data_IF_710521524789
#
_entry.id   IF_710521524789
#
_cell.length_a   1.000
_cell.length_b   1.000
_cell.length_c   1.000
_cell.angle_alpha   90.00
_cell.angle_beta   90.00
_cell.angle_gamma   90.00
#
_symmetry.space_group_name_H-M   'P 1'
#
loop_
_entity.id
_entity.type
_entity.pdbx_description
1 polymer ?
#
# COMPACT_ATOMS: atom_id res chain seq x y z
N UNK A 1 35.68 12.34 -41.73
CA UNK A 1 37.31 12.26 -42.06
C UNK A 1 37.33 13.05 -41.28
N UNK A 2 38.61 12.51 -40.36
CA UNK A 2 39.57 11.84 -39.99
C UNK A 2 39.48 11.56 -38.35
N UNK A 3 39.76 9.77 -38.44
CA UNK A 3 40.76 9.29 -38.27
C UNK A 3 41.76 9.08 -37.59
N UNK A 4 42.49 8.79 -36.53
CA UNK A 4 43.75 8.56 -36.03
C UNK A 4 43.34 7.02 -34.98
N UNK A 5 43.89 5.98 -35.37
CA UNK A 5 43.81 4.93 -34.97
C UNK A 5 45.84 4.51 -34.80
N UNK A 6 46.49 3.68 -34.55
CA UNK A 6 45.93 2.62 -33.42
C UNK A 6 47.11 2.75 -32.03
N UNK A 7 47.09 1.48 -30.84
CA UNK A 7 47.77 0.51 -30.89
C UNK A 7 47.48 -0.35 -29.69
N UNK A 8 47.32 -1.91 -29.93
CA UNK A 8 46.91 -2.79 -29.12
C UNK A 8 47.89 -3.25 -28.08
N UNK A 9 46.86 -3.83 -26.65
CA UNK A 9 47.33 -5.13 -25.84
C UNK A 9 46.64 -5.08 -24.86
N UNK A 10 45.74 -6.08 -23.90
CA UNK A 10 46.10 -7.66 -24.30
C UNK A 10 44.74 -7.89 -22.81
N UNK A 11 44.22 -9.05 -23.24
CA UNK A 11 43.58 -9.89 -22.10
C UNK A 11 42.40 -9.50 -21.26
N UNK A 12 41.30 -10.39 -21.84
CA UNK A 12 39.66 -10.61 -21.22
C UNK A 12 39.38 -10.62 -19.52
N UNK A 13 38.63 -9.59 -19.56
CA UNK A 13 37.77 -10.41 -18.42
C UNK A 13 36.28 -9.63 -18.42
N UNK A 14 34.95 -10.71 -18.26
CA UNK A 14 34.19 -10.67 -17.95
C UNK A 14 33.32 -10.00 -17.11
N UNK A 15 32.56 -8.91 -16.95
CA UNK A 15 32.23 -8.33 -15.97
C UNK A 15 31.05 -8.79 -15.50
N UNK A 16 30.96 -9.76 -14.80
CA UNK A 16 29.52 -10.03 -14.07
C UNK A 16 28.67 -8.90 -13.11
N UNK A 17 27.97 -9.21 -12.58
CA UNK A 17 26.97 -8.43 -11.65
C UNK A 17 27.54 -7.59 -10.67
N UNK A 18 27.72 -6.42 -10.51
CA UNK A 18 28.01 -5.88 -9.29
C UNK A 18 27.54 -5.65 -7.63
N UNK A 19 27.91 -6.62 -6.70
CA UNK A 19 27.65 -6.63 -5.52
C UNK A 19 27.86 -5.65 -4.72
N UNK A 20 26.98 -5.03 -3.94
CA UNK A 20 27.40 -3.86 -2.93
C UNK A 20 27.73 -4.84 -1.48
N UNK A 21 28.82 -4.27 -0.97
CA UNK A 21 28.88 -4.63 0.48
C UNK A 21 28.89 -3.54 1.30
N UNK A 22 27.64 -4.72 2.26
CA UNK A 22 28.02 -3.56 3.85
C UNK A 22 28.81 -4.34 4.61
N UNK A 23 29.36 -3.45 5.49
CA UNK A 23 30.37 -4.02 6.53
C UNK A 23 29.76 -3.18 7.95
N UNK A 24 29.08 -3.99 8.79
CA UNK A 24 28.40 -3.78 9.98
C UNK A 24 29.86 -4.00 10.85
N UNK A 25 30.38 -2.94 11.93
CA UNK A 25 31.78 -3.27 12.57
C UNK A 25 31.15 -3.23 14.24
N UNK A 26 31.09 -4.04 14.90
CA UNK A 26 30.54 -4.41 16.19
C UNK A 26 31.56 -3.72 17.16
N UNK A 27 31.66 -2.92 18.58
CA UNK A 27 33.01 -2.89 19.30
C UNK A 27 32.77 -3.19 20.18
N UNK A 28 33.40 -4.49 20.86
CA UNK A 28 33.28 -4.86 22.37
C UNK A 28 34.59 -4.40 22.79
N UNK A 29 34.68 -3.28 24.07
CA UNK A 29 35.79 -3.45 24.75
C UNK A 29 35.27 -3.95 26.10
N UNK A 30 35.86 -4.20 26.59
CA UNK A 30 35.94 -4.41 28.45
C UNK A 30 36.05 -3.72 29.11
N UNK A 31 35.89 -3.03 30.26
CA UNK A 31 36.38 -2.43 31.27
C UNK A 31 37.96 -3.39 32.22
N UNK A 32 38.98 -2.44 32.18
CA UNK A 32 39.93 -2.07 33.01
C UNK A 32 40.54 -3.65 33.43
N UNK A 33 41.89 -3.61 32.52
CA UNK A 33 43.06 -4.19 33.09
C UNK A 33 44.68 -4.20 32.14
N UNK A 34 45.68 -2.96 33.02
CA UNK A 34 46.68 -3.15 33.21
C UNK A 34 47.66 -4.16 32.47
N UNK A 35 48.67 -4.46 31.29
CA UNK A 35 49.52 -5.53 31.15
C UNK A 35 49.50 -6.11 30.07
N UNK A 36 50.28 -6.42 28.81
CA UNK A 36 50.84 -7.18 28.13
C UNK A 36 50.20 -8.63 27.27
N UNK A 37 48.55 -8.52 26.88
CA UNK A 37 48.03 -9.76 26.40
C UNK A 37 47.94 -9.66 24.85
N UNK A 38 47.71 -10.34 23.71
CA UNK A 38 47.50 -10.58 22.48
C UNK A 38 46.08 -10.96 22.53
N UNK A 39 45.66 -9.75 22.20
CA UNK A 39 44.02 -10.16 21.50
C UNK A 39 43.70 -10.82 20.26
N UNK A 40 42.75 -11.82 20.25
CA UNK A 40 42.20 -12.26 19.27
C UNK A 40 41.05 -11.86 19.05
N UNK A 41 40.86 -10.63 17.90
CA UNK A 41 40.01 -9.88 16.95
C UNK A 41 39.08 -11.05 16.31
N UNK A 42 37.72 -11.02 16.17
CA UNK A 42 36.87 -12.02 15.37
C UNK A 42 35.84 -10.91 14.64
N UNK A 43 36.61 -11.43 13.22
CA UNK A 43 36.06 -10.81 12.94
C UNK A 43 34.62 -11.55 11.77
N UNK A 44 33.24 -11.13 11.81
CA UNK A 44 32.16 -11.64 11.04
C UNK A 44 31.83 -11.01 9.86
N UNK A 45 31.93 -11.34 8.71
CA UNK A 45 31.43 -10.75 7.54
C UNK A 45 29.92 -12.00 7.08
N UNK A 46 29.10 -11.41 7.01
CA UNK A 46 27.94 -12.40 6.62
C UNK A 46 28.11 -11.99 5.00
N UNK A 47 28.08 -12.67 4.18
CA UNK A 47 27.84 -12.57 2.34
C UNK A 47 26.71 -13.22 1.99
N UNK A 48 25.86 -12.38 1.15
CA UNK A 48 24.54 -12.41 0.68
C UNK A 48 25.11 -12.67 -1.04
N UNK A 49 24.61 -13.92 -1.50
CA UNK A 49 25.13 -14.43 -2.66
C UNK A 49 23.60 -14.98 -3.57
N UNK A 50 23.23 -13.89 -4.30
CA UNK A 50 22.01 -14.26 -5.32
C UNK A 50 22.32 -14.98 -6.52
N UNK A 51 22.60 -15.99 -6.69
CA UNK A 51 22.36 -17.01 -7.81
C UNK A 51 21.05 -17.39 -8.81
N UNK A 52 21.04 -16.25 -9.91
CA UNK A 52 20.27 -16.94 -10.40
C UNK A 52 20.67 -18.10 -11.80
N UNK A 53 19.80 -18.86 -11.67
CA UNK A 53 20.03 -20.33 -12.52
C UNK A 53 18.79 -20.53 -13.51
N UNK A 54 18.98 -20.81 -14.72
CA UNK A 54 17.53 -20.96 -15.64
C UNK A 54 17.56 -22.65 -15.50
N UNK A 55 16.56 -23.37 -15.35
CA UNK A 55 16.13 -24.43 -16.47
C UNK A 55 14.50 -25.35 -15.61
N UNK A 56 13.79 -25.21 -16.30
CA UNK A 56 12.51 -26.15 -16.03
C UNK A 56 12.21 -27.02 -14.47
N UNK A 57 11.31 -26.84 -13.71
CA UNK A 57 9.85 -27.57 -12.54
C UNK A 57 11.31 -27.00 -11.50
N UNK A 58 10.34 -27.33 -10.28
CA UNK A 58 9.83 -26.61 -9.26
C UNK A 58 11.28 -26.52 -7.66
N UNK A 59 11.80 -25.37 -8.05
CA UNK A 59 12.70 -25.76 -6.67
C UNK A 59 12.67 -24.69 -5.82
N UNK A 60 12.44 -25.42 -4.26
CA UNK A 60 12.54 -25.06 -3.23
C UNK A 60 14.00 -23.89 -3.06
N UNK A 61 13.76 -22.63 -2.12
CA UNK A 61 14.95 -21.65 -2.38
C UNK A 61 15.73 -22.32 -1.81
N UNK A 62 16.90 -22.75 -1.57
CA UNK A 62 18.12 -22.88 -0.52
C UNK A 62 18.41 -21.61 -0.76
N UNK A 63 18.76 -20.98 1.03
CA UNK A 63 19.94 -19.96 0.98
C UNK A 63 20.99 -20.98 1.49
N UNK A 64 22.13 -20.55 1.11
CA UNK A 64 23.37 -21.50 1.47
C UNK A 64 23.98 -20.08 2.29
N UNK A 65 24.44 -20.53 3.57
CA UNK A 65 24.71 -19.55 4.62
C UNK A 65 26.13 -20.08 4.21
N UNK A 66 27.36 -19.02 3.78
CA UNK A 66 28.91 -19.01 4.15
C UNK A 66 29.59 -18.09 4.79
N UNK A 67 29.49 -18.80 6.25
CA UNK A 67 30.01 -18.40 7.12
C UNK A 67 32.15 -18.15 6.93
N UNK A 68 32.32 -16.74 6.76
CA UNK A 68 33.78 -16.63 6.78
C UNK A 68 34.37 -16.07 8.07
N UNK A 69 35.00 -17.02 8.65
CA UNK A 69 35.48 -16.40 9.96
C UNK A 69 37.18 -15.80 9.38
N UNK A 70 37.69 -14.68 9.98
CA UNK A 70 38.78 -14.60 9.61
C UNK A 70 39.96 -14.24 11.07
N UNK A 71 40.33 -14.36 11.30
CA UNK A 71 41.03 -13.90 12.83
C UNK A 71 42.39 -13.41 12.47
N UNK A 72 42.58 -11.86 13.24
CA UNK A 72 43.40 -10.83 12.82
C UNK A 72 44.45 -10.97 14.40
N UNK A 73 45.45 -10.68 14.42
CA UNK A 73 46.72 -10.67 14.97
C UNK A 73 47.05 -8.74 15.44
N UNK A 74 46.49 -8.37 16.03
CA UNK A 74 46.68 -6.98 16.53
C UNK A 74 47.37 -6.83 17.37
N UNK A 75 48.53 -5.45 17.18
CA UNK A 75 49.19 -5.20 18.66
C UNK A 75 48.77 -3.61 19.07
N UNK A 76 48.41 -4.02 20.30
CA UNK A 76 47.36 -2.45 20.67
C UNK A 76 48.82 -1.65 21.27
N UNK A 77 50.07 -1.58 21.59
CA UNK A 77 50.85 -0.77 21.59
C UNK A 77 51.27 0.12 20.08
N UNK A 78 51.38 -0.76 19.50
CA UNK A 78 51.63 -0.07 18.00
C UNK A 78 50.51 0.53 17.31
N UNK A 79 49.47 0.24 17.48
CA UNK A 79 47.92 0.80 16.90
C UNK A 79 47.81 -0.06 15.15
N UNK A 80 48.34 -1.06 15.02
CA UNK A 80 48.09 -1.94 13.70
C UNK A 80 48.32 -3.12 13.84
N UNK A 81 47.37 -3.88 12.59
CA UNK A 81 47.10 -5.63 12.97
C UNK A 81 48.45 -6.07 11.82
N UNK A 82 49.18 -7.17 12.54
CA UNK A 82 50.39 -7.26 12.57
C UNK A 82 50.71 -9.18 11.33
N UNK A 83 49.73 -9.78 11.13
CA UNK A 83 49.43 -10.87 10.27
C UNK A 83 47.53 -10.93 10.08
N UNK A 84 47.23 -11.38 9.12
CA UNK A 84 45.61 -12.37 8.83
C UNK A 84 46.15 -13.89 9.17
N UNK A 85 45.50 -14.51 9.85
CA UNK A 85 45.66 -16.13 9.79
C UNK A 85 44.22 -16.51 9.22
N UNK A 86 44.38 -17.00 8.29
CA UNK A 86 42.92 -17.61 7.16
C UNK A 86 43.22 -19.16 7.49
N UNK A 87 41.17 -19.23 6.93
CA UNK A 87 41.07 -20.93 6.84
C UNK A 87 40.77 -21.26 7.14
N UNK A 88 39.92 -22.02 7.81
CA UNK A 88 38.82 -23.18 7.92
C UNK A 88 37.70 -23.64 7.08
N UNK A 89 37.69 -24.05 6.31
CA UNK A 89 36.70 -24.33 4.91
C UNK A 89 35.91 -25.98 5.77
N UNK A 90 34.31 -25.48 6.22
CA UNK A 90 33.63 -26.32 6.77
C UNK A 90 33.03 -27.02 5.24
N UNK A 91 33.07 -28.06 4.62
CA UNK A 91 32.37 -29.19 4.04
C UNK A 91 31.64 -29.76 5.10
N UNK A 92 30.48 -30.21 4.81
CA UNK A 92 29.99 -31.83 4.85
C UNK A 92 28.01 -31.21 4.33
N UNK A 93 27.90 -32.36 3.84
CA UNK A 93 26.48 -32.54 3.72
C UNK A 93 25.65 -33.47 4.06
N UNK A 94 24.44 -33.33 4.91
CA UNK A 94 23.89 -34.26 5.46
C UNK A 94 23.90 -34.51 7.24
N UNK A 95 23.24 -33.78 7.77
CA UNK A 95 22.50 -34.04 8.86
C UNK A 95 21.28 -33.36 9.24
N UNK A 96 19.96 -33.95 9.88
CA UNK A 96 19.03 -33.75 10.01
C UNK A 96 18.54 -32.16 11.24
N UNK A 97 17.65 -31.35 11.08
CA UNK A 97 17.35 -30.14 11.20
C UNK A 97 16.77 -29.93 12.59
N UNK A 98 16.91 -30.27 13.85
CA UNK A 98 17.11 -30.40 14.94
C UNK A 98 18.27 -30.32 15.88
N UNK A 99 18.86 -29.48 16.38
CA UNK A 99 19.50 -29.28 17.10
C UNK A 99 20.67 -27.77 17.00
N UNK A 100 19.75 -27.39 16.16
CA UNK A 100 20.64 -25.96 15.91
C UNK A 100 19.90 -24.40 15.96
N UNK A 101 18.77 -25.11 16.90
CA UNK A 101 17.82 -23.77 17.82
C UNK A 101 18.52 -23.74 18.83
N UNK A 102 19.50 -23.45 19.63
CA UNK A 102 20.19 -23.85 21.06
C UNK A 102 21.21 -23.12 21.22
N UNK A 103 21.78 -22.34 19.87
CA UNK A 103 22.96 -21.34 19.88
C UNK A 103 22.59 -20.46 19.44
N UNK A 104 21.53 -19.80 19.05
CA UNK A 104 20.39 -18.50 18.69
C UNK A 104 20.40 -17.50 19.75
N UNK A 105 19.64 -17.99 20.87
CA UNK A 105 18.81 -17.44 21.19
C UNK A 105 19.46 -17.13 22.31
N UNK A 106 21.35 -17.34 23.20
CA UNK A 106 21.83 -16.67 23.89
C UNK A 106 22.55 -15.16 23.59
N UNK A 107 22.26 -14.42 22.37
CA UNK A 107 23.09 -13.22 22.11
C UNK A 107 21.81 -12.48 22.29
N UNK A 108 20.58 -12.40 22.70
CA UNK A 108 19.36 -11.65 23.54
C UNK A 108 18.84 -11.81 24.54
N UNK A 109 19.63 -11.47 25.81
CA UNK A 109 19.53 -11.38 26.91
C UNK A 109 20.43 -10.88 28.09
N UNK A 110 20.56 -9.56 27.99
CA UNK A 110 21.08 -8.48 28.79
C UNK A 110 20.77 -7.16 28.81
N UNK A 111 19.68 -6.30 29.27
CA UNK A 111 19.59 -5.26 30.15
C UNK A 111 18.24 -5.38 30.31
N UNK A 112 17.66 -5.73 31.44
CA UNK A 112 16.80 -5.28 32.44
C UNK A 112 16.77 -5.87 33.83
N UNK A 113 17.57 -4.79 34.26
CA UNK A 113 17.42 -5.46 36.32
C UNK A 113 17.06 -3.69 36.96
N UNK A 114 15.55 -3.80 37.38
CA UNK A 114 15.57 -2.92 38.46
C UNK A 114 13.96 -3.06 38.58
N UNK A 115 14.11 -3.56 40.52
CA UNK A 115 12.97 -3.52 41.21
C UNK A 115 11.38 -3.53 40.98
N UNK A 116 11.24 -4.46 41.65
CA UNK A 116 10.20 -4.08 43.41
C UNK A 116 9.48 -5.78 43.50
N UNK A 117 9.63 -6.47 44.57
CA UNK A 117 8.57 -7.29 44.97
C UNK A 117 7.36 -6.96 45.59
N UNK A 118 6.48 -7.85 45.12
CA UNK A 118 5.11 -7.92 46.35
C UNK A 118 4.91 -9.45 46.14
N UNK A 119 4.67 -10.26 47.64
CA UNK A 119 4.53 -11.76 47.70
C UNK A 119 2.73 -11.82 47.13
N UNK A 120 2.51 -13.14 46.88
CA UNK A 120 1.88 -14.11 47.40
C UNK A 120 2.55 -15.67 47.26
N UNK A 121 2.82 -16.24 48.07
CA UNK A 121 2.92 -17.95 48.54
C UNK A 121 1.33 -18.63 47.72
N UNK A 122 1.31 -20.00 47.27
CA UNK A 122 0.81 -21.25 47.60
C UNK A 122 1.77 -22.23 47.07
N UNK A 123 2.35 -23.56 48.06
CA UNK A 123 2.80 -24.46 47.97
C UNK A 123 2.08 -25.66 47.88
N UNK A 124 1.71 -26.65 47.30
CA UNK A 124 1.41 -28.15 47.59
C UNK A 124 2.41 -28.83 47.72
N UNK A 125 2.32 -29.97 48.29
CA UNK A 125 3.38 -31.33 48.39
C UNK A 125 2.38 -32.37 48.29
N UNK A 126 2.94 -33.40 47.79
CA UNK A 126 2.26 -34.68 47.08
C UNK A 126 2.80 -35.83 48.75
N UNK A 127 2.14 -36.55 48.86
CA UNK A 127 2.11 -37.74 49.32
C UNK A 127 1.49 -38.57 50.24
N UNK A 128 1.55 -39.95 48.69
CA UNK A 128 1.14 -41.13 49.04
C UNK A 128 -0.22 -41.99 49.94
N UNK A 129 -0.87 -42.69 48.95
CA UNK A 129 -1.36 -43.93 49.09
C UNK A 129 -2.08 -44.33 50.31
N UNK A 130 -3.64 -45.56 49.79
CA UNK A 130 -3.73 -46.46 50.34
C UNK A 130 -4.85 -46.94 49.60
N UNK A 131 -4.95 -48.14 49.54
CA UNK A 131 -5.60 -49.55 47.89
C UNK A 131 -6.67 -49.56 48.79
N UNK A 132 -7.41 -49.65 47.71
CA UNK A 132 -9.36 -50.54 47.32
C UNK A 132 -9.91 -50.72 48.49
N UNK A 133 -11.41 -50.40 48.95
CA UNK A 133 -12.15 -51.67 48.80
C UNK A 133 -13.68 -51.18 47.25
N UNK A 134 -13.66 -52.81 46.93
CA UNK A 134 -15.03 -52.89 46.03
C UNK A 134 -16.34 -52.66 46.74
N UNK A 135 -16.82 -52.34 45.86
CA UNK A 135 -18.57 -52.58 46.11
C UNK A 135 -19.25 -51.33 46.25
N UNK A 136 -19.41 -50.91 44.66
CA UNK A 136 -20.87 -50.70 44.31
C UNK A 136 -20.87 -50.28 42.69
N UNK A 137 -20.87 -51.30 41.83
CA UNK A 137 -20.81 -51.14 40.62
C UNK A 137 -22.39 -51.31 40.56
N UNK A 138 -23.34 -50.26 40.28
CA UNK A 138 -24.75 -50.79 39.61
C UNK A 138 -25.62 -49.54 39.41
N UNK A 139 -25.86 -49.34 37.95
CA UNK A 139 -26.81 -48.15 37.51
C UNK A 139 -26.39 -47.20 37.75
N UNK A 140 -25.69 -46.45 36.02
CA UNK A 140 -26.37 -45.20 35.62
C UNK A 140 -25.79 -45.42 34.33
N UNK A 141 -26.88 -45.89 33.52
CA UNK A 141 -26.46 -45.30 32.00
C UNK A 141 -27.90 -44.20 31.84
N UNK A 142 -26.56 -43.60 31.84
CA UNK A 142 -27.65 -42.06 31.26
C UNK A 142 -26.70 -41.41 30.28
N UNK A 143 -27.31 -41.50 28.96
CA UNK A 143 -26.84 -40.38 28.26
C UNK A 143 -25.13 -39.12 28.53
N UNK A 144 -24.20 -39.66 28.07
CA UNK A 144 -23.21 -38.69 27.60
C UNK A 144 -23.17 -38.19 26.04
N UNK A 145 -24.00 -37.34 25.85
CA UNK A 145 -24.02 -36.86 24.64
C UNK A 145 -23.28 -36.04 25.04
N UNK A 146 -21.72 -35.61 23.85
CA UNK A 146 -21.07 -34.69 24.11
C UNK A 146 -21.84 -33.07 24.03
N UNK A 147 -21.58 -32.43 24.49
CA UNK A 147 -21.62 -31.19 24.16
C UNK A 147 -20.52 -30.51 23.42
N UNK A 148 -20.54 -30.68 22.36
CA UNK A 148 -19.61 -30.32 21.07
C UNK A 148 -19.46 -28.62 21.65
N UNK A 149 -18.73 -27.89 22.49
CA UNK A 149 -18.29 -26.61 22.14
C UNK A 149 -18.04 -26.36 20.90
N UNK A 150 -18.31 -26.17 19.97
CA UNK A 150 -17.95 -25.30 18.55
C UNK A 150 -17.36 -24.36 19.33
N UNK A 151 -15.92 -24.14 19.50
CA UNK A 151 -15.19 -22.76 19.84
C UNK A 151 -15.79 -21.87 18.40
N UNK A 152 -16.48 -21.18 18.49
CA UNK A 152 -16.79 -19.66 17.96
C UNK A 152 -14.93 -19.67 17.31
N UNK A 153 -14.20 -20.13 16.29
CA UNK A 153 -13.68 -19.71 15.59
C UNK A 153 -13.79 -18.27 15.06
N UNK A 154 -13.60 -17.42 15.48
CA UNK A 154 -13.23 -15.94 15.29
C UNK A 154 -12.55 -16.57 14.28
N UNK A 155 -13.11 -16.25 13.12
CA UNK A 155 -11.92 -16.48 11.36
C UNK A 155 -11.44 -15.33 11.34
N UNK A 156 -10.42 -14.85 12.02
CA UNK A 156 -9.09 -14.51 12.12
C UNK A 156 -9.24 -14.22 10.30
N UNK A 157 -8.96 -12.66 9.66
CA UNK A 157 -9.46 -12.57 8.82
C UNK A 157 -8.31 -12.79 8.44
N UNK A 158 -8.41 -14.33 7.46
CA UNK A 158 -7.46 -15.13 6.35
C UNK A 158 -6.48 -13.67 5.48
N UNK A 159 -5.43 -13.16 6.07
CA UNK A 159 -4.01 -12.85 5.19
C UNK A 159 -4.55 -13.50 3.79
N UNK A 160 -5.45 -13.03 3.10
CA UNK A 160 -5.66 -13.64 1.42
C UNK A 160 -4.39 -13.32 0.72
N UNK A 161 -3.93 -15.04 0.36
CA UNK A 161 -2.91 -15.60 -0.21
C UNK A 161 -2.76 -14.48 -1.63
N UNK A 162 -1.45 -13.98 -1.54
CA UNK A 162 -1.36 -12.82 -2.10
C UNK A 162 -1.51 -13.99 -4.33
N UNK A 163 -2.70 -13.30 -4.67
CA UNK A 163 -2.89 -14.03 -5.68
C UNK A 163 -1.92 -13.16 -6.98
N UNK A 164 -1.91 -13.58 -8.22
CA UNK A 164 -0.94 -13.30 -9.50
C UNK A 164 -0.95 -11.48 -9.04
N UNK A 165 -0.08 -11.17 -9.59
CA UNK A 165 -0.14 -9.43 -9.40
C UNK A 165 0.60 -8.94 -10.29
N UNK A 166 -0.31 -8.24 -11.56
CA UNK A 166 -0.11 -7.32 -12.39
C UNK A 166 0.89 -6.39 -12.28
N UNK A 167 2.04 -6.22 -12.40
CA UNK A 167 3.09 -5.61 -12.02
C UNK A 167 3.76 -3.90 -12.80
N UNK A 168 2.49 -3.59 -14.03
CA UNK A 168 2.20 -2.99 -14.93
C UNK A 168 0.82 -2.40 -14.90
N UNK A 169 0.22 -2.00 -13.95
CA UNK A 169 -1.24 -1.52 -14.21
C UNK A 169 -1.46 -0.41 -14.84
N UNK A 170 -2.23 -0.46 -15.60
CA UNK A 170 -3.02 0.34 -16.65
C UNK A 170 -4.29 1.03 -15.57
N UNK A 171 -4.49 2.23 -15.07
CA UNK A 171 -5.97 3.15 -14.54
C UNK A 171 -6.19 3.60 -15.66
N UNK A 172 -7.25 3.56 -15.61
CA UNK A 172 -8.45 4.41 -16.53
C UNK A 172 -9.01 5.70 -15.81
N UNK A 173 -8.60 7.06 -16.46
CA UNK A 173 -9.38 8.30 -15.79
C UNK A 173 -10.42 8.19 -16.70
N UNK A 174 -11.28 8.76 -16.09
CA UNK A 174 -12.75 9.12 -16.85
C UNK A 174 -12.26 10.84 -16.91
N UNK A 175 -12.71 11.14 -18.83
CA UNK A 175 -12.61 12.81 -18.87
C UNK A 175 -13.97 13.50 -18.30
N UNK A 176 -13.93 14.40 -18.36
CA UNK A 176 -15.12 15.27 -18.20
C UNK A 176 -15.30 16.09 -19.35
N UNK A 177 -16.82 17.19 -19.29
CA UNK A 177 -16.85 17.47 -20.55
C UNK A 177 -16.20 18.82 -19.77
N UNK A 178 -16.23 20.07 -21.43
CA UNK A 178 -15.95 21.16 -21.01
C UNK A 178 -17.22 22.03 -20.94
N UNK A 179 -16.93 22.71 -19.95
CA UNK A 179 -18.10 23.57 -19.43
C UNK A 179 -17.94 24.87 -19.64
N UNK A 180 -16.54 25.32 -19.22
CA UNK A 180 -15.96 27.05 -19.60
C UNK A 180 -15.60 27.28 -20.99
N UNK A 181 -16.44 28.69 -20.47
CA UNK A 181 -16.13 29.15 -22.77
C UNK A 181 -14.67 28.89 -23.34
N UNK A 182 -13.62 29.14 -21.87
CA UNK A 182 -12.52 29.50 -22.25
C UNK A 182 -11.26 28.50 -22.55
N UNK A 183 -12.11 27.21 -22.23
CA UNK A 183 -11.61 26.01 -22.33
C UNK A 183 -12.02 25.07 -23.83
N UNK A 184 -13.30 25.63 -24.21
CA UNK A 184 -13.96 24.89 -25.47
C UNK A 184 -12.47 25.34 -26.66
N UNK A 185 -12.61 26.01 -26.73
CA UNK A 185 -11.62 25.95 -27.93
C UNK A 185 -10.09 24.88 -27.87
N UNK A 186 -10.11 24.55 -26.66
CA UNK A 186 -9.01 23.43 -26.54
C UNK A 186 -9.11 21.76 -26.71
N UNK A 187 -10.90 21.57 -26.56
CA UNK A 187 -10.91 20.27 -26.39
C UNK A 187 -12.61 20.52 -25.68
N UNK A 188 -13.52 19.55 -26.38
CA UNK A 188 -14.83 18.56 -25.93
C UNK A 188 -14.58 18.01 -24.73
N UNK A 189 -13.85 17.64 -24.34
CA UNK A 189 -13.04 17.03 -22.30
C UNK A 189 -12.41 17.05 -22.14
N UNK A 190 -11.69 16.75 -20.98
CA UNK A 190 -10.21 17.61 -20.45
C UNK A 190 -10.22 15.97 -19.16
N UNK A 191 -8.49 16.28 -18.61
CA UNK A 191 -8.38 15.58 -17.60
C UNK A 191 -7.65 16.37 -16.89
N UNK A 192 -7.65 17.25 -15.74
CA UNK A 192 -6.31 18.06 -14.56
C UNK A 192 -4.93 17.08 -15.26
N UNK A 193 -3.94 17.85 -14.90
CA UNK A 193 -2.42 16.81 -15.82
C UNK A 193 -2.30 16.48 -13.60
N UNK A 194 -2.68 16.79 -13.22
CA UNK A 194 -2.30 16.24 -11.66
C UNK A 194 -3.48 14.77 -11.39
N UNK A 195 -3.89 14.41 -11.80
CA UNK A 195 -4.81 12.58 -12.00
C UNK A 195 -4.05 12.46 -12.42
N UNK A 196 -3.41 12.46 -13.67
CA UNK A 196 -2.41 11.72 -14.38
C UNK A 196 -1.11 11.15 -13.52
N UNK A 197 -0.34 12.55 -12.72
CA UNK A 197 0.71 12.41 -12.28
C UNK A 197 0.39 11.86 -10.90
N UNK A 198 -0.74 11.96 -10.16
CA UNK A 198 -1.00 11.29 -9.18
C UNK A 198 -0.78 9.74 -9.35
N UNK A 199 -1.61 9.53 -9.92
CA UNK A 199 -1.40 7.71 -10.66
C UNK A 199 0.05 7.84 -11.18
N UNK A 200 0.52 7.97 -12.04
CA UNK A 200 1.94 8.05 -12.42
C UNK A 200 3.02 8.04 -11.54
N UNK A 201 2.62 8.59 -10.46
CA UNK A 201 3.67 8.66 -9.27
C UNK A 201 3.88 7.12 -8.35
N UNK A 202 2.62 6.75 -8.40
CA UNK A 202 2.32 5.66 -7.67
C UNK A 202 2.97 4.11 -8.38
N UNK A 203 3.69 4.04 -9.87
CA UNK A 203 3.73 3.27 -10.53
C UNK A 203 2.78 2.67 -11.57
N UNK A 204 1.95 3.63 -12.06
CA UNK A 204 1.41 3.10 -13.14
C UNK A 204 1.00 3.81 -13.97
N UNK A 205 0.63 2.88 -15.18
CA UNK A 205 0.48 4.07 -16.93
C UNK A 205 -0.89 4.59 -16.51
N UNK A 206 -1.42 5.45 -17.75
CA UNK A 206 -2.85 5.88 -17.46
C UNK A 206 -3.61 5.86 -18.86
N UNK A 207 -4.60 5.23 -18.82
CA UNK A 207 -5.52 5.29 -20.45
C UNK A 207 -6.38 6.56 -19.83
N UNK A 208 -6.37 7.75 -20.68
CA UNK A 208 -7.86 8.42 -21.04
C UNK A 208 -8.94 8.26 -21.11
N UNK A 209 -10.22 7.81 -20.74
CA UNK A 209 -11.63 7.35 -20.94
C UNK A 209 -12.76 8.19 -21.87
N UNK A 210 -12.14 8.50 -22.96
CA UNK A 210 -13.29 9.36 -23.59
C UNK A 210 -14.69 9.24 -23.42
N UNK A 211 -15.38 10.13 -23.18
CA UNK A 211 -16.91 9.90 -23.44
C UNK A 211 -17.71 9.91 -25.30
N UNK A 212 -18.92 9.94 -24.83
CA UNK A 212 -19.59 9.53 -26.23
C UNK A 212 -19.10 8.41 -27.16
N UNK A 213 -18.29 7.58 -26.23
CA UNK A 213 -18.17 6.08 -27.19
C UNK A 213 -19.32 5.12 -26.88
N UNK A 214 -19.24 4.17 -27.82
CA UNK A 214 -20.79 2.58 -27.80
C UNK A 214 -19.89 2.22 -26.52
N UNK A 215 -20.80 1.01 -26.40
CA UNK A 215 -20.79 0.48 -25.19
C UNK A 215 -19.94 -0.54 -24.56
N UNK A 216 -20.12 -1.09 -26.46
CA UNK A 216 -19.05 -1.99 -26.56
C UNK A 216 -17.84 -1.65 -26.80
N UNK A 217 -17.00 -0.53 -27.04
CA UNK A 217 -15.86 -0.26 -26.59
C UNK A 217 -15.72 0.34 -25.23
N UNK A 218 -16.18 0.54 -24.39
CA UNK A 218 -16.32 0.82 -22.79
C UNK A 218 -16.01 -0.54 -22.44
N UNK A 219 -16.59 -1.67 -22.84
CA UNK A 219 -16.73 -2.84 -21.98
C UNK A 219 -14.89 -3.73 -22.65
N UNK A 220 -14.58 -3.20 -24.16
CA UNK A 220 -13.14 -3.47 -24.60
C UNK A 220 -11.92 -2.77 -23.57
N UNK A 221 -12.50 -1.46 -23.06
CA UNK A 221 -11.35 -0.79 -22.77
C UNK A 221 -11.54 -1.50 -20.82
N UNK A 222 -13.06 -1.36 -20.39
CA UNK A 222 -12.86 -2.18 -18.91
C UNK A 222 -11.85 -3.19 -18.81
N UNK A 223 -12.10 -4.16 -20.02
CA UNK A 223 -11.25 -5.65 -19.71
C UNK A 223 -9.80 -5.37 -20.47
N UNK A 224 -9.43 -4.24 -20.86
CA UNK A 224 -7.76 -3.95 -20.86
C UNK A 224 -7.50 -2.88 -19.82
N UNK A 225 -7.70 -2.51 -18.67
CA UNK A 225 -7.41 -1.22 -17.74
C UNK A 225 -7.97 -2.44 -16.56
N UNK A 226 -6.95 -2.10 -15.57
CA UNK A 226 -6.71 -2.82 -14.02
C UNK A 226 -7.25 -1.52 -13.34
N UNK A 227 -8.13 -0.76 -13.55
CA UNK A 227 -8.87 -0.01 -12.57
C UNK A 227 -9.60 1.49 -12.98
N UNK A 228 -10.03 2.07 -11.92
CA UNK A 228 -10.92 3.20 -12.91
C UNK A 228 -10.92 4.76 -11.86
N UNK A 229 -10.22 5.40 -12.18
CA UNK A 229 -10.10 6.86 -11.35
C UNK A 229 -11.41 7.73 -12.25
N UNK A 230 -12.21 8.33 -10.91
CA UNK A 230 -13.10 9.10 -11.29
C UNK A 230 -12.60 10.57 -10.30
N UNK A 231 -12.02 11.06 -11.77
CA UNK A 231 -12.21 12.86 -10.99
C UNK A 231 -12.86 13.69 -10.60
N UNK A 232 -12.98 14.73 -9.63
CA UNK A 232 -13.60 16.14 -9.16
C UNK A 232 -14.00 16.83 -10.36
N UNK A 233 -14.83 17.63 -10.25
CA UNK A 233 -15.60 18.70 -11.54
C UNK A 233 -16.93 19.12 -10.74
N UNK A 234 -17.37 19.58 -11.79
CA UNK A 234 -18.74 20.71 -11.73
C UNK A 234 -20.00 19.37 -12.85
N UNK A 235 -19.54 18.30 -13.39
CA UNK A 235 -20.48 17.67 -14.29
C UNK A 235 -21.83 17.26 -13.73
N UNK A 236 -23.31 17.73 -13.80
CA UNK A 236 -24.13 17.04 -13.52
C UNK A 236 -24.01 15.01 -13.08
N UNK A 237 -24.64 15.08 -12.16
CA UNK A 237 -24.19 13.42 -11.68
C UNK A 237 -25.32 12.46 -12.36
N UNK A 238 -26.43 13.12 -12.94
CA UNK A 238 -27.36 12.48 -13.78
C UNK A 238 -27.11 12.02 -15.27
N UNK A 239 -27.18 13.18 -15.75
CA UNK A 239 -27.61 14.02 -17.41
C UNK A 239 -26.25 13.89 -17.51
N UNK A 240 -25.16 14.01 -17.35
CA UNK A 240 -23.48 14.42 -17.74
C UNK A 240 -23.89 13.17 -18.62
N UNK A 241 -22.77 12.58 -19.33
CA UNK A 241 -22.05 11.67 -20.07
C UNK A 241 -20.88 11.34 -19.28
N UNK A 242 -19.97 11.76 -18.09
CA UNK A 242 -19.02 11.81 -17.18
C UNK A 242 -20.30 10.71 -16.52
N UNK A 243 -21.24 10.89 -15.72
CA UNK A 243 -22.81 9.87 -14.94
C UNK A 243 -22.48 8.88 -16.08
N UNK A 244 -22.86 8.82 -17.01
CA UNK A 244 -23.55 7.54 -17.36
C UNK A 244 -22.66 6.81 -18.01
N UNK A 245 -21.24 7.03 -18.30
CA UNK A 245 -20.16 6.38 -18.35
C UNK A 245 -19.47 5.63 -17.32
N UNK A 246 -18.95 6.54 -16.05
CA UNK A 246 -19.19 5.77 -14.56
C UNK A 246 -20.07 4.83 -14.58
N UNK A 247 -21.26 5.35 -14.44
CA UNK A 247 -22.17 4.22 -14.42
C UNK A 247 -22.08 2.62 -14.80
N UNK A 248 -21.51 3.11 -16.78
CA UNK A 248 -21.33 1.59 -17.26
C UNK A 248 -20.48 1.02 -16.31
N UNK A 249 -19.23 1.70 -16.05
CA UNK A 249 -18.08 1.19 -15.70
C UNK A 249 -18.46 0.29 -14.14
N UNK A 250 -19.16 1.53 -13.47
CA UNK A 250 -19.57 0.58 -12.05
C UNK A 250 -19.89 -0.39 -12.08
N UNK A 251 -21.17 -0.31 -13.22
CA UNK A 251 -21.96 -1.97 -13.14
C UNK A 251 -20.79 -3.06 -13.65
N UNK A 252 -20.18 -3.03 -14.59
CA UNK A 252 -18.84 -3.39 -14.75
C UNK A 252 -17.94 -4.28 -13.82
N UNK A 253 -17.75 -3.11 -13.18
CA UNK A 253 -16.75 -3.50 -11.58
C UNK A 253 -17.61 -4.25 -10.51
N UNK A 254 -19.03 -4.31 -10.54
CA UNK A 254 -19.87 -4.66 -9.59
C UNK A 254 -19.85 -6.17 -10.05
N UNK A 255 -20.25 -6.19 -11.24
CA UNK A 255 -20.05 -7.70 -11.84
C UNK A 255 -18.79 -8.83 -12.13
N UNK A 256 -17.67 -8.18 -12.36
CA UNK A 256 -16.52 -8.09 -12.07
C UNK A 256 -16.11 -8.64 -10.64
N UNK A 257 -16.11 -7.84 -9.87
CA UNK A 257 -15.67 -8.01 -8.58
C UNK A 257 -16.39 -9.39 -7.76
N UNK A 258 -18.06 -9.49 -8.17
CA UNK A 258 -19.06 -10.51 -7.69
C UNK A 258 -18.41 -12.17 -8.62
N UNK A 259 -17.93 -11.86 -9.67
CA UNK A 259 -17.09 -13.14 -9.92
C UNK A 259 -16.12 -13.60 -9.80
N UNK A 260 -15.06 -12.46 -8.54
CA UNK A 260 -13.63 -12.29 -8.13
C UNK A 260 -12.86 -11.93 -9.11
N UNK A 261 -12.99 -11.37 -9.90
CA UNK A 261 -12.25 -10.39 -10.78
C UNK A 261 -11.97 -8.95 -10.50
N UNK A 262 -10.80 -9.01 -9.85
CA UNK A 262 -10.78 -7.67 -8.93
C UNK A 262 -10.94 -6.39 -9.96
N UNK A 263 -11.39 -5.52 -9.63
CA UNK A 263 -11.73 -4.18 -10.42
C UNK A 263 -12.32 -3.05 -9.51
N UNK A 264 -10.72 -2.08 -8.86
CA UNK A 264 -10.91 -1.22 -7.81
C UNK A 264 -11.71 0.30 -8.81
N UNK A 265 -12.13 0.90 -8.26
CA UNK A 265 -12.84 2.53 -8.68
C UNK A 265 -12.22 3.31 -7.26
N UNK A 266 -11.75 3.97 -7.66
CA UNK A 266 -11.37 5.54 -6.95
C UNK A 266 -12.43 7.26 -7.31
N UNK A 267 -13.17 7.68 -6.46
CA UNK A 267 -13.76 8.72 -7.04
C UNK A 267 -13.51 9.93 -5.87
N UNK A 268 -12.99 10.90 -6.34
CA UNK A 268 -12.31 12.61 -6.04
C UNK A 268 -13.10 13.45 -5.90
N UNK A 269 -13.91 13.47 -5.04
CA UNK A 269 -14.68 14.76 -4.89
C UNK A 269 -16.13 14.36 -6.12
N UNK A 270 -16.28 14.97 -6.92
CA UNK A 270 -17.39 14.57 -8.09
C UNK A 270 -17.20 13.29 -8.57
N UNK A 271 -16.27 12.57 -8.16
CA UNK A 271 -15.86 10.93 -8.29
C UNK A 271 -16.83 10.13 -7.41
N UNK A 272 -16.53 10.98 -6.28
CA UNK A 272 -16.85 10.33 -4.58
C UNK A 272 -18.29 10.56 -4.58
N UNK A 273 -18.95 11.27 -5.17
CA UNK A 273 -20.69 12.17 -5.15
C UNK A 273 -21.24 11.37 -5.98
N UNK A 274 -20.75 11.20 -6.99
CA UNK A 274 -21.19 10.32 -8.25
C UNK A 274 -21.32 8.81 -7.60
N UNK A 275 -20.34 8.19 -6.97
CA UNK A 275 -19.94 6.67 -6.84
C UNK A 275 -21.22 6.70 -5.46
N UNK A 276 -21.15 7.63 -4.82
CA UNK A 276 -22.63 7.34 -3.36
C UNK A 276 -23.92 7.74 -4.29
N UNK A 277 -23.97 8.63 -5.42
CA UNK A 277 -25.48 8.49 -6.08
C UNK A 277 -25.70 7.19 -6.89
N UNK A 278 -24.52 6.36 -7.17
CA UNK A 278 -25.00 5.32 -8.20
C UNK A 278 -25.05 4.45 -7.14
N UNK A 279 -24.28 4.31 -5.98
CA UNK A 279 -24.91 2.93 -4.76
C UNK A 279 -26.00 3.32 -4.23
N UNK A 280 -26.54 4.10 -3.88
CA UNK A 280 -28.23 5.07 -3.53
C UNK A 280 -29.09 4.89 -4.73
N UNK A 281 -29.39 4.50 -5.71
CA UNK A 281 -29.71 4.92 -7.28
C UNK A 281 -30.72 5.96 -7.03
N UNK A 282 -30.24 7.28 -6.27
CA UNK A 282 -30.80 8.74 -6.17
C UNK A 282 -29.88 9.64 -6.05
N UNK A 283 -30.12 10.94 -6.14
CA UNK A 283 -29.35 12.19 -5.51
C UNK A 283 -29.25 12.08 -4.20
N UNK A 284 -28.29 11.95 -3.35
CA UNK A 284 -28.24 12.68 -2.08
C UNK A 284 -27.69 13.69 -1.43
N UNK A 285 -26.81 14.86 -2.42
CA UNK A 285 -25.96 15.85 -2.28
C UNK A 285 -27.36 16.35 -1.62
N UNK A 286 -26.27 17.34 -0.36
CA UNK A 286 -26.59 18.43 0.15
C UNK A 286 -25.92 19.38 0.24
N UNK A 287 -26.03 21.08 0.44
CA UNK A 287 -25.16 21.85 0.88
C UNK A 287 -23.97 21.54 1.92
N UNK A 288 -22.69 21.57 1.39
CA UNK A 288 -21.57 20.96 2.93
C UNK A 288 -20.92 21.65 1.86
N UNK A 289 -20.67 23.48 1.92
CA UNK A 289 -19.80 24.05 0.88
C UNK A 289 -18.65 24.10 2.03
N UNK A 290 -17.54 23.55 1.55
CA UNK A 290 -16.33 24.27 1.87
C UNK A 290 -15.21 23.82 0.49
N UNK A 291 -15.49 25.70 -0.12
CA UNK A 291 -14.71 25.89 -1.43
C UNK A 291 -13.60 26.59 -0.63
N UNK A 292 -12.14 26.05 -1.10
CA UNK A 292 -11.14 26.51 -1.02
C UNK A 292 -10.37 26.43 0.61
N UNK A 293 -10.57 25.21 1.00
CA UNK A 293 -10.38 25.13 2.48
C UNK A 293 -9.35 24.32 2.38
N UNK A 294 -8.62 24.12 3.40
CA UNK A 294 -7.28 23.22 3.89
C UNK A 294 -8.04 22.29 5.09
N UNK A 295 -8.32 21.31 5.62
CA UNK A 295 -8.44 20.34 6.45
C UNK A 295 -8.33 19.60 7.25
N UNK A 296 -8.16 19.17 8.36
CA UNK A 296 -7.73 18.04 8.98
C UNK A 296 -8.89 17.17 8.72
N UNK A 297 -8.88 15.74 9.20
CA UNK A 297 -9.76 14.70 8.46
C UNK A 297 -9.90 14.57 10.10
N UNK A 298 -11.57 14.41 10.32
CA UNK A 298 -11.98 13.56 11.18
C UNK A 298 -12.41 12.30 11.33
N UNK A 299 -11.23 11.40 11.76
CA UNK A 299 -11.11 9.97 11.60
C UNK A 299 -12.61 9.56 12.77
N UNK A 300 -12.67 8.39 11.82
CA UNK A 300 -13.99 7.30 12.70
C UNK A 300 -12.90 6.42 12.98
N UNK A 301 -13.53 5.44 13.77
CA UNK A 301 -13.65 4.27 14.36
C UNK A 301 -12.32 3.25 13.00
N UNK A 302 -13.25 3.26 11.77
CA UNK A 302 -13.33 2.36 11.19
C UNK A 302 -12.15 2.94 10.51
N UNK A 303 -11.49 3.79 10.16
CA UNK A 303 -10.38 4.89 9.72
C UNK A 303 -9.07 3.90 10.54
N UNK A 304 -9.24 3.18 11.14
CA UNK A 304 -8.05 2.75 12.26
C UNK A 304 -7.90 1.07 11.44
N UNK A 305 -8.61 0.63 11.15
CA UNK A 305 -8.80 -1.07 10.60
C UNK A 305 -9.21 -1.15 9.18
N UNK A 306 -8.79 0.45 8.31
CA UNK A 306 -9.54 0.49 6.81
C UNK A 306 -8.34 0.02 5.60
N UNK A 307 -8.41 0.04 4.85
CA UNK A 307 -7.62 -1.17 3.81
C UNK A 307 -6.67 -0.07 3.46
N UNK A 308 -7.64 1.60 3.08
CA UNK A 308 -7.20 2.79 2.82
C UNK A 308 -6.35 2.84 3.68
N UNK A 309 -6.44 3.12 4.71
CA UNK A 309 -4.86 3.65 5.30
C UNK A 309 -4.04 1.92 6.22
N UNK A 310 -4.33 1.38 5.15
CA UNK A 310 -3.89 -0.03 6.15
C UNK A 310 -2.01 0.15 5.57
N UNK A 311 -1.32 0.21 6.80
CA UNK A 311 0.21 0.17 6.23
C UNK A 311 0.95 2.33 6.65
N UNK A 312 -0.02 2.90 6.90
CA UNK A 312 0.21 4.42 6.96
C UNK A 312 1.04 4.21 8.39
N UNK A 313 2.49 5.18 8.23
CA UNK A 313 3.01 5.49 9.73
C UNK A 313 1.69 6.05 10.62
N UNK A 314 2.32 5.21 11.64
CA UNK A 314 1.44 6.33 12.88
C UNK A 314 1.49 7.63 12.85
N UNK A 315 2.66 8.51 12.43
CA UNK A 315 3.21 10.19 12.54
C UNK A 315 1.94 10.50 11.54
N UNK A 316 1.88 9.90 10.24
CA UNK A 316 0.63 10.50 9.26
C UNK A 316 -0.52 10.20 9.31
N UNK A 317 -0.71 8.85 10.46
CA UNK A 317 -2.06 8.89 10.60
C UNK A 317 -2.15 10.45 11.54
N UNK A 318 -1.88 10.53 12.36
CA UNK A 318 -1.84 11.54 13.51
C UNK A 318 -1.94 12.80 12.72
N UNK A 319 -1.25 13.49 11.92
CA UNK A 319 -1.10 14.47 10.94
C UNK A 319 -2.37 14.52 10.27
N UNK A 320 -2.85 13.38 9.62
CA UNK A 320 -3.83 13.43 8.75
C UNK A 320 -5.14 13.81 10.03
N UNK A 321 -4.90 14.08 11.08
CA UNK A 321 -6.39 14.13 11.85
C UNK A 321 -5.83 15.51 12.50
N UNK A 322 -5.06 16.04 12.86
CA UNK A 322 -4.39 17.38 13.44
C UNK A 322 -4.15 18.59 12.32
N UNK A 323 -3.91 18.13 11.46
CA UNK A 323 -2.95 19.37 10.53
C UNK A 323 -4.01 19.39 8.88
N UNK A 324 -4.27 20.81 8.40
CA UNK A 324 -4.93 21.36 7.57
C UNK A 324 -4.19 20.69 6.21
N UNK A 325 -4.27 18.87 6.16
CA UNK A 325 -3.52 18.39 5.35
C UNK A 325 -4.54 17.67 4.16
N UNK A 326 -5.86 18.29 3.64
CA UNK A 326 -6.46 18.70 2.63
C UNK A 326 -7.12 18.70 1.67
N UNK A 327 -7.07 19.40 1.05
CA UNK A 327 -7.67 20.51 0.22
C UNK A 327 -8.91 19.99 -0.55
N UNK A 328 -10.43 21.00 0.06
CA UNK A 328 -11.29 21.09 -0.17
C UNK A 328 -11.83 22.22 -1.67
N UNK A 329 -12.77 21.70 -2.19
CA UNK A 329 -13.19 22.94 -3.42
C UNK A 329 -14.37 21.90 -3.63
N UNK A 330 -15.32 21.91 -2.95
CA UNK A 330 -16.77 21.63 -2.80
C UNK A 330 -18.02 22.23 -2.58
N UNK A 331 -18.93 22.52 -2.92
CA UNK A 331 -20.09 23.18 -2.57
C UNK A 331 -21.55 21.99 -2.08
N UNK A 332 -21.31 20.74 -2.37
CA UNK A 332 -22.61 19.64 -2.17
C UNK A 332 -21.18 18.49 -1.37
N UNK A 333 -22.10 17.77 -0.83
CA UNK A 333 -21.57 16.59 -0.74
C UNK A 333 -22.49 15.79 0.19
N UNK A 334 -22.32 14.45 0.82
CA UNK A 334 -23.41 13.48 1.73
C UNK A 334 -23.35 13.79 2.92
N UNK A 335 -24.02 14.42 3.53
CA UNK A 335 -24.15 14.62 5.39
C UNK A 335 -23.82 13.50 5.70
N UNK A 336 -23.47 13.33 7.34
CA UNK A 336 -23.29 11.90 7.84
C UNK A 336 -24.76 11.76 8.20
N UNK A 337 -25.78 12.47 8.04
CA UNK A 337 -27.01 12.56 8.57
C UNK A 337 -27.91 11.58 7.34
N UNK A 338 -27.88 11.77 6.26
CA UNK A 338 -28.35 11.48 5.15
C UNK A 338 -27.71 10.16 4.69
N UNK A 339 -26.57 9.90 4.91
CA UNK A 339 -25.46 8.78 4.52
C UNK A 339 -25.94 7.20 5.70
N UNK A 340 -26.31 7.90 7.06
CA UNK A 340 -26.71 7.04 8.06
C UNK A 340 -28.17 6.76 8.04
N UNK A 341 -28.98 7.30 7.57
CA UNK A 341 -30.52 7.21 6.99
C UNK A 341 -30.60 6.58 5.51
N UNK A 342 -29.31 6.33 4.73
CA UNK A 342 -29.51 5.38 3.78
C UNK A 342 -29.13 4.02 3.93
N UNK A 343 -29.70 2.97 3.97
CA UNK A 343 -29.47 1.52 3.97
C UNK A 343 -28.66 1.10 3.03
N UNK A 344 -28.93 1.59 1.77
CA UNK A 344 -27.51 1.04 0.67
C UNK A 344 -26.55 1.34 0.81
N UNK A 345 -26.15 2.73 1.60
CA UNK A 345 -24.50 3.29 1.62
C UNK A 345 -24.29 2.66 2.52
N UNK A 346 -25.06 2.95 4.13
CA UNK A 346 -24.53 1.86 5.21
C UNK A 346 -23.77 0.25 4.99
N UNK A 347 -24.80 -0.17 4.14
CA UNK A 347 -24.17 -1.66 3.41
C UNK A 347 -22.89 -1.98 3.21
N UNK A 348 -22.78 -0.56 1.93
CA UNK A 348 -21.99 -0.94 0.85
C UNK A 348 -20.52 -0.02 1.24
N UNK A 349 -20.71 0.86 1.97
CA UNK A 349 -19.02 1.68 2.34
C UNK A 349 -19.19 1.78 3.90
N UNK A 350 -17.98 1.64 4.29
CA UNK A 350 -17.26 2.02 6.02
C UNK A 350 -17.38 3.21 5.84
N UNK A 351 -17.16 4.41 6.24
CA UNK A 351 -16.61 6.04 6.59
C UNK A 351 -15.46 6.09 7.49
N UNK A 352 -14.77 6.38 7.04
CA UNK A 352 -13.30 6.53 7.28
C UNK A 352 -12.88 8.07 7.57
N UNK A 353 -13.78 9.10 7.52
CA UNK A 353 -13.28 10.18 7.70
C UNK A 353 -14.78 10.97 7.64
N UNK A 354 -15.31 12.69 8.49
CA UNK A 354 -16.24 13.18 8.38
C UNK A 354 -15.34 14.66 8.34
N UNK A 355 -16.10 15.57 8.07
CA UNK A 355 -15.56 16.94 8.41
C UNK A 355 -16.97 18.21 8.03
N UNK A 356 -16.54 19.62 8.65
CA UNK A 356 -17.44 20.19 8.96
C UNK A 356 -17.34 21.27 7.58
N UNK A 357 -18.20 21.00 6.90
CA UNK A 357 -18.59 22.48 6.11
C UNK A 357 -18.71 24.03 6.33
N UNK A 358 -18.19 25.10 6.28
CA UNK A 358 -18.56 26.38 6.45
C UNK A 358 -19.95 26.65 7.26
N UNK A 359 -21.03 25.85 6.77
CA UNK A 359 -22.36 26.22 7.38
C UNK A 359 -22.83 25.42 8.34
N UNK A 360 -21.65 24.56 8.74
CA UNK A 360 -21.72 23.87 10.16
C UNK A 360 -22.26 22.33 9.49
N UNK A 361 -22.60 21.83 8.36
CA UNK A 361 -23.02 20.84 7.93
C UNK A 361 -21.56 19.70 8.23
N UNK A 362 -22.32 18.57 8.85
CA UNK A 362 -20.98 17.62 9.12
C UNK A 362 -20.85 16.93 7.50
N UNK A 363 -20.06 16.44 7.18
CA UNK A 363 -20.23 15.73 5.82
C UNK A 363 -19.21 14.79 5.67
N UNK A 364 -19.47 13.63 5.24
CA UNK A 364 -18.61 12.20 4.82
C UNK A 364 -17.25 12.66 3.86
N UNK A 365 -16.58 12.68 4.37
CA UNK A 365 -14.81 13.04 3.90
C UNK A 365 -14.07 11.62 2.72
N UNK A 366 -14.34 10.86 3.39
CA UNK A 366 -13.39 9.32 2.95
C UNK A 366 -14.43 8.44 3.71
N UNK A 367 -14.70 7.29 2.24
CA UNK A 367 -15.60 6.43 2.25
C UNK A 367 -14.26 5.15 1.55
N UNK A 368 -14.93 3.65 2.18
CA UNK A 368 -14.29 2.56 1.27
C UNK A 368 -14.83 1.71 1.26
N UNK A 369 -15.33 0.60 0.28
CA UNK A 369 -16.28 -0.39 -0.19
C UNK A 369 -15.65 -1.40 1.22
N UNK A 370 -17.18 -1.49 1.89
CA UNK A 370 -17.17 -3.16 3.15
C UNK A 370 -16.59 -4.40 1.98
N UNK A 371 -17.18 -4.66 0.95
CA UNK A 371 -16.91 -5.86 -0.34
C UNK A 371 -16.48 -5.81 -1.54
N UNK A 372 -16.67 -4.41 -2.02
CA UNK A 372 -15.60 -4.02 -3.15
C UNK A 372 -14.82 -3.22 -2.90
N UNK A 373 -13.57 -3.13 -3.99
CA UNK A 373 -12.13 -1.63 -3.75
C UNK A 373 -13.07 -1.10 -4.48
N UNK A 374 -13.89 -0.22 -4.12
CA UNK A 374 -14.40 1.26 -4.31
C UNK A 374 -14.33 2.24 -3.41
N UNK A 375 -13.49 3.03 -3.43
CA UNK A 375 -12.97 4.25 -2.74
C UNK A 375 -13.31 5.44 -3.65
N UNK A 376 -13.80 6.58 -1.83
CA UNK A 376 -14.04 8.05 -2.46
C UNK A 376 -13.41 9.02 -1.08
N UNK A 377 -12.69 9.99 -2.15
CA UNK A 377 -12.40 11.46 -0.91
C UNK A 377 -13.18 12.32 -1.38
N UNK A 378 -14.13 13.25 -0.68
CA UNK A 378 -14.66 14.22 -0.77
C UNK A 378 -13.70 15.40 -1.37
N UNK A 379 -12.03 15.56 -0.83
CA UNK A 379 -10.96 16.31 -0.63
C UNK A 379 -10.32 15.63 -2.10
N UNK A 380 -9.28 16.50 -2.04
CA UNK A 380 -8.22 16.53 -3.07
C UNK A 380 -6.84 16.01 -2.93
N UNK A 381 -6.92 14.32 -3.16
CA UNK A 381 -4.93 14.57 -2.62
C UNK A 381 -3.95 15.06 -3.47
N UNK A 382 -4.46 14.75 -5.14
CA UNK A 382 -3.79 15.35 -6.08
C UNK A 382 -3.46 16.45 -6.23
N UNK A 383 -4.00 17.27 -5.83
CA UNK A 383 -3.73 19.15 -5.32
C UNK A 383 -2.23 18.96 -4.77
N UNK A 384 -2.03 18.55 -3.70
CA UNK A 384 -1.03 18.32 -3.01
C UNK A 384 0.54 18.72 -3.26
N UNK A 385 0.51 17.83 -4.47
CA UNK A 385 2.16 17.55 -5.09
C UNK A 385 1.89 18.29 -6.17
N UNK A 386 0.64 18.50 -7.17
CA UNK A 386 1.16 19.38 -8.30
C UNK A 386 -0.03 20.47 -8.92
N UNK A 387 -0.66 21.14 -7.71
CA UNK A 387 -1.25 22.44 -8.14
C UNK A 387 -0.73 23.32 -7.40
N UNK A 388 -0.59 24.76 -7.91
CA UNK A 388 0.36 25.73 -7.66
C UNK A 388 -0.07 27.08 -7.48
N UNK A 389 -1.06 27.16 -7.88
CA UNK A 389 -2.10 28.42 -8.31
C UNK A 389 -2.55 29.27 -6.80
N UNK A 390 -1.92 30.45 -6.17
CA UNK A 390 -1.19 30.61 -5.16
C UNK A 390 -3.08 31.32 -4.61
N UNK A 391 -4.01 31.29 -5.61
CA UNK A 391 -5.27 31.91 -5.17
C UNK A 391 -6.12 30.69 -4.67
N UNK A 392 -5.45 29.35 -4.48
CA UNK A 392 -6.18 28.21 -4.08
C UNK A 392 -5.34 27.96 -2.68
N UNK A 393 -5.57 27.57 -1.61
CA UNK A 393 -5.32 26.87 -0.70
C UNK A 393 -4.78 25.68 -0.54
N UNK A 394 -4.32 25.14 -1.57
CA UNK A 394 -3.17 23.88 -1.77
C UNK A 394 -2.41 23.44 -0.64
N UNK A 395 -2.77 22.10 0.24
CA UNK A 395 -2.14 21.82 1.61
C UNK A 395 -0.68 21.30 0.90
N UNK A 396 0.51 21.98 1.24
CA UNK A 396 1.66 21.50 0.50
C UNK A 396 2.97 20.96 1.62
N UNK A 397 2.20 20.82 2.68
CA UNK A 397 3.21 20.34 3.96
C UNK A 397 3.89 19.07 3.23
N UNK A 398 5.10 18.99 4.46
CA UNK A 398 5.77 17.57 3.68
C UNK A 398 4.47 16.28 4.22
N UNK A 399 3.55 16.45 5.14
CA UNK A 399 2.45 15.26 5.61
C UNK A 399 1.40 15.40 4.51
N UNK A 400 1.33 16.80 3.96
CA UNK A 400 0.27 16.63 2.60
C UNK A 400 0.82 15.60 1.80
N UNK A 401 2.38 16.13 1.18
CA UNK A 401 2.59 14.86 0.10
C UNK A 401 2.87 13.97 0.57
N UNK A 402 3.31 13.22 1.39
CA UNK A 402 3.41 11.93 2.32
C UNK A 402 1.69 11.41 2.07
N UNK A 403 0.64 11.56 2.82
CA UNK A 403 -0.54 11.38 2.46
C UNK A 403 -1.00 11.34 0.93
N UNK A 404 -0.72 12.25 0.09
CA UNK A 404 -0.95 12.24 -1.01
C UNK A 404 -0.06 10.98 -2.30
N UNK A 405 0.92 10.75 -1.84
CA UNK A 405 1.93 9.53 -2.17
C UNK A 405 1.52 8.63 -1.58
N UNK A 406 0.70 8.09 -0.45
CA UNK A 406 0.75 7.04 0.07
C UNK A 406 -1.09 6.32 -0.42
N UNK A 407 -1.69 6.92 -0.59
CA UNK A 407 -3.16 7.10 -1.59
C UNK A 407 -3.10 7.28 -2.70
N UNK A 408 -1.25 7.12 -3.49
CA UNK A 408 -2.13 7.23 -4.92
C UNK A 408 -1.28 5.62 -4.52
N UNK A 409 -0.38 5.34 -3.66
CA UNK A 409 0.40 3.88 -4.06
C UNK A 409 -0.80 2.76 -3.72
N UNK A 410 -1.58 3.19 -2.48
CA UNK A 410 -2.81 2.32 -2.10
C UNK A 410 -3.43 2.16 -3.42
N UNK A 411 -4.03 2.88 -3.84
CA UNK A 411 -5.12 2.82 -5.07
C UNK A 411 -4.42 1.96 -6.05
N UNK A 412 -3.19 2.53 -6.80
CA UNK A 412 -2.72 1.50 -7.53
C UNK A 412 -1.71 -0.12 -7.29
N UNK A 413 -1.96 -0.17 -6.14
CA UNK A 413 -1.48 -1.20 -5.59
C UNK A 413 -3.30 -2.15 -5.41
N UNK A 414 -4.54 -1.69 -5.69
CA UNK A 414 -5.62 -1.96 -5.82
C UNK A 414 -5.42 -2.60 -6.68
N UNK A 415 -4.97 -1.75 -7.79
CA UNK A 415 -5.11 -2.20 -9.48
C UNK A 415 -4.18 -2.84 -9.75
N UNK A 416 -2.70 -3.37 -9.07
CA UNK A 416 -2.08 -4.49 -9.47
C UNK A 416 -3.09 -5.75 -9.15
N UNK A 417 -4.05 -5.68 -8.17
CA UNK A 417 -4.91 -7.10 -8.20
C UNK A 417 -5.77 -7.54 -9.57
N UNK A 418 -5.89 -6.56 -10.21
CA UNK A 418 -6.63 -7.21 -11.79
C UNK A 418 -5.81 -7.26 -12.62
N UNK A 419 -5.95 -8.98 -13.19
CA UNK A 419 -4.95 -8.88 -14.12
C UNK A 419 -5.80 -8.83 -15.39
N UNK A 420 -6.54 -8.08 -16.13
CA UNK A 420 -6.80 -7.35 -16.74
C UNK A 420 -5.45 -6.56 -17.60
N UNK A 421 -5.71 -6.93 -18.99
CA UNK A 421 -4.50 -6.03 -19.81
C UNK A 421 -4.90 -5.77 -21.64
N UNK A 422 -4.17 -5.04 -22.15
CA UNK A 422 -4.59 -5.31 -23.51
C UNK A 422 -3.77 -6.52 -24.20
N UNK A 423 -4.70 -7.21 -25.43
CA UNK A 423 -4.85 -7.90 -25.93
C UNK A 423 -3.27 -7.63 -27.34
N UNK A 424 -3.18 -6.50 -27.85
CA UNK A 424 -2.63 -6.48 -28.47
C UNK A 424 -1.38 -4.96 -28.03
N UNK A 425 -0.22 -5.36 -27.70
CA UNK A 425 0.56 -4.52 -27.44
C UNK A 425 0.77 -2.85 -27.83
N UNK A 426 0.24 -2.76 -29.27
CA UNK A 426 0.23 -1.63 -30.15
C UNK A 426 -1.34 -0.87 -29.87
N UNK A 427 -1.91 -1.55 -29.24
CA UNK A 427 -3.48 -1.22 -28.50
C UNK A 427 -3.16 -0.26 -27.55
N UNK A 428 -2.25 -0.77 -27.06
CA UNK A 428 -2.02 -0.56 -25.22
C UNK A 428 -1.17 0.92 -25.60
N UNK A 429 -0.20 0.77 -26.53
CA UNK A 429 0.49 1.99 -26.96
C UNK A 429 -0.04 2.92 -26.95
N UNK A 430 -1.07 2.85 -28.20
CA UNK A 430 -2.05 3.82 -28.63
C UNK A 430 -3.08 4.52 -27.78
N UNK A 431 -3.53 3.84 -27.00
CA UNK A 431 -4.57 4.20 -26.06
C UNK A 431 -3.88 5.01 -25.18
N UNK A 432 -2.39 4.63 -23.77
CA UNK A 432 -2.18 5.41 -23.16
C UNK A 432 -1.88 6.97 -23.45
N UNK A 433 -2.16 7.85 -21.87
CA UNK A 433 -2.05 9.18 -22.14
C UNK A 433 -0.49 9.63 -22.50
N UNK A 434 0.06 8.95 -22.91
CA UNK A 434 1.74 9.66 -23.62
C UNK A 434 1.45 10.20 -24.97
N UNK A 435 0.32 9.61 -25.73
CA UNK A 435 0.20 10.02 -27.03
C UNK A 435 -0.30 11.27 -27.01
N UNK A 436 -1.01 11.79 -25.75
CA UNK A 436 -1.40 13.19 -25.62
C UNK A 436 -0.41 14.58 -25.25
N UNK A 437 -0.60 15.60 -25.47
CA UNK A 437 0.51 16.91 -24.76
C UNK A 437 -0.75 17.33 -23.95
N UNK A 438 -0.19 17.55 -22.94
CA UNK A 438 -1.08 18.44 -22.03
C UNK A 438 -0.55 19.87 -22.32
N UNK A 439 -1.88 20.73 -21.95
CA UNK A 439 -1.76 22.50 -22.33
C UNK A 439 -1.25 23.11 -21.17
N UNK A 440 -0.33 24.27 -20.89
CA UNK A 440 -0.75 24.88 -20.14
C UNK A 440 -1.62 26.01 -19.51
N UNK A 441 -2.00 25.83 -18.27
CA UNK A 441 -4.09 26.00 -18.19
C UNK A 441 -4.08 27.16 -17.22
N UNK A 442 -2.79 27.51 -16.43
CA UNK A 442 -2.54 28.21 -14.73
C UNK A 442 -2.90 29.24 -14.91
N UNK A 443 -2.88 30.21 -16.36
CA UNK A 443 -3.38 31.37 -16.92
C UNK A 443 -4.60 31.76 -17.05
N UNK A 444 -5.38 30.67 -17.47
CA UNK A 444 -7.09 30.70 -17.58
C UNK A 444 -7.80 29.63 -16.98
N UNK A 445 -7.15 28.73 -15.84
CA UNK A 445 -7.84 28.24 -15.12
C UNK A 445 -7.40 28.06 -13.87
N UNK A 446 -7.83 27.18 -12.74
CA UNK A 446 -7.13 26.72 -11.55
C UNK A 446 -6.13 25.33 -11.06
N UNK A 447 -5.91 25.34 -12.70
CA UNK A 447 -5.20 23.65 -13.43
C UNK A 447 -3.85 24.26 -13.58
N UNK A 448 -2.32 23.86 -13.23
CA UNK A 448 -1.79 24.13 -14.15
C UNK A 448 -1.66 23.55 -15.37
N UNK A 449 -1.52 22.37 -16.04
CA UNK A 449 -1.92 21.65 -16.67
C UNK A 449 -2.68 20.92 -17.04
N UNK A 450 -3.67 20.50 -18.32
CA UNK A 450 -4.87 20.34 -18.73
C UNK A 450 -4.33 19.38 -19.90
N UNK A 451 -5.18 18.06 -19.90
CA UNK A 451 -5.11 17.33 -21.28
C UNK A 451 -6.39 17.53 -21.87
N UNK A 452 -6.29 17.69 -23.22
CA UNK A 452 -7.48 18.15 -23.72
C UNK A 452 -7.75 16.92 -24.80
N UNK A 453 -9.21 16.48 -25.23
CA UNK A 453 -9.55 15.63 -25.98
C UNK A 453 -11.00 16.10 -26.92
#
# INVERSE_FOLDING_TARGET
MMVRKPVTSTAEQEVGPTSAEVVIIIWDLPANANNDHIHILQQSSLHFQLCYGSINHPMNMFVWWNYRCSYLKYNSAQGRVLKEISHVKLESPDFPLAHCVGVVLQAFSISASSFLVFNNTLSYRETDLFELNREKMLHTVMLCLPVIFVPWSDSLPTRRQPGPVNNRPIIGILTQEVEDDVMKMFGKTYIPASYVKYIESAGSRVVPIRLTQSTAVYENIFKSINGLLLIGGSSDLKTSDFAKVAGIFYRLALKANDAGDSFPIWGTCLGMQLLTCLVAGENLLTKTTAENMALPLNLTKEAHSSQMFEGFPSDVMAALSQEALTGNFHQYGVTMKTFKENEKLQSFFSILSTNTAENGAIFVSTIEGRTYPFYGVQWHPEVNRFQWDPKFNFPHSSDAVRVASLLAEFFVNEGRRSLHHFDQPEEEAMSLIYNYTPTYAGNFTGYEQIYFF
#
